data_IF_236659090011
#
_entry.id   IF_236659090011
#
_cell.length_a   1.000
_cell.length_b   1.000
_cell.length_c   1.000
_cell.angle_alpha   90.00
_cell.angle_beta   90.00
_cell.angle_gamma   90.00
#
_symmetry.space_group_name_H-M   'P 1'
#
loop_
_entity.id
_entity.type
_entity.pdbx_description
1 polymer ?
#
# COMPACT_ATOMS: atom_id res chain seq x y z
N UNK A 1 -15.35 -48.60 -16.41
CA UNK A 1 -13.86 -47.81 -16.30
C UNK A 1 -13.20 -47.02 -15.43
N UNK A 2 -14.35 -45.75 -15.78
CA UNK A 2 -13.86 -44.51 -15.12
C UNK A 2 -13.46 -44.70 -13.67
N UNK A 3 -14.66 -45.23 -13.30
CA UNK A 3 -14.62 -45.40 -11.53
C UNK A 3 -13.03 -45.97 -10.97
N UNK A 4 -12.77 -46.92 -11.85
CA UNK A 4 -11.26 -47.71 -11.03
C UNK A 4 -10.30 -46.46 -11.75
N UNK A 5 -10.40 -45.46 -12.75
CA UNK A 5 -9.50 -44.77 -12.71
C UNK A 5 -8.92 -43.49 -12.16
N UNK A 6 -10.24 -42.99 -11.52
CA UNK A 6 -10.73 -42.29 -10.50
C UNK A 6 -10.47 -42.29 -8.77
N UNK A 7 -10.30 -43.91 -8.88
CA UNK A 7 -9.79 -44.64 -7.56
C UNK A 7 -8.21 -44.49 -7.58
N UNK A 8 -7.73 -44.82 -8.78
CA UNK A 8 -6.01 -44.84 -8.61
C UNK A 8 -5.56 -43.77 -8.93
N UNK A 9 -6.08 -42.91 -9.65
CA UNK A 9 -5.52 -40.92 -9.53
C UNK A 9 -5.94 -40.38 -8.38
N UNK A 10 -6.95 -40.71 -7.45
CA UNK A 10 -7.05 -40.18 -6.63
C UNK A 10 -8.25 -38.77 -6.73
N UNK A 11 -8.67 -39.15 -7.79
CA UNK A 11 -10.12 -38.71 -8.24
C UNK A 11 -11.58 -38.77 -7.73
N UNK A 12 -12.59 -37.83 -7.64
CA UNK A 12 -14.10 -38.54 -7.23
C UNK A 12 -14.50 -39.20 -7.92
N UNK A 13 -14.75 -40.43 -7.45
CA UNK A 13 -15.37 -41.84 -7.44
C UNK A 13 -16.73 -42.01 -7.13
N UNK A 14 -17.36 -41.25 -6.50
CA UNK A 14 -18.78 -41.39 -6.35
C UNK A 14 -19.39 -40.05 -7.34
N UNK A 15 -20.56 -40.67 -7.93
CA UNK A 15 -21.26 -39.95 -8.45
C UNK A 15 -21.66 -38.85 -7.75
N UNK A 16 -21.43 -38.09 -7.81
CA UNK A 16 -21.76 -36.78 -7.34
C UNK A 16 -22.22 -35.62 -8.01
N UNK A 17 -23.37 -34.33 -7.32
CA UNK A 17 -24.05 -33.79 -7.53
C UNK A 17 -23.22 -32.36 -8.40
N UNK A 18 -23.44 -31.63 -9.60
CA UNK A 18 -21.97 -30.67 -10.41
C UNK A 18 -21.67 -29.47 -9.32
N UNK A 19 -22.17 -29.20 -8.31
CA UNK A 19 -21.74 -28.19 -7.55
C UNK A 19 -21.07 -28.57 -6.38
N UNK A 20 -20.52 -30.06 -5.95
CA UNK A 20 -19.88 -30.59 -5.27
C UNK A 20 -18.48 -30.79 -5.91
N UNK A 21 -19.25 -31.71 -7.32
CA UNK A 21 -17.39 -31.20 -8.22
C UNK A 21 -17.13 -29.69 -8.02
N UNK A 22 -17.78 -28.87 -8.40
CA UNK A 22 -16.99 -27.54 -8.28
C UNK A 22 -15.86 -27.40 -6.87
N UNK A 23 -16.72 -27.66 -5.99
CA UNK A 23 -15.84 -27.32 -4.62
C UNK A 23 -14.53 -28.51 -4.80
N UNK A 24 -14.10 -29.98 -4.73
CA UNK A 24 -13.65 -30.60 -4.82
C UNK A 24 -12.44 -30.22 -6.09
N UNK A 25 -13.01 -29.90 -7.40
CA UNK A 25 -12.15 -29.55 -8.63
C UNK A 25 -11.66 -27.93 -8.83
N UNK A 26 -12.54 -27.28 -8.53
CA UNK A 26 -12.17 -26.08 -8.70
C UNK A 26 -11.53 -24.84 -7.60
N UNK A 27 -12.47 -25.10 -6.26
CA UNK A 27 -12.04 -24.60 -4.93
C UNK A 27 -10.75 -24.78 -4.42
N UNK A 28 -10.69 -26.45 -4.22
CA UNK A 28 -9.75 -27.08 -3.18
C UNK A 28 -8.44 -27.38 -4.19
N UNK A 29 -8.68 -27.59 -5.08
CA UNK A 29 -7.47 -28.28 -5.75
C UNK A 29 -6.33 -26.85 -6.66
N UNK A 30 -7.22 -25.68 -6.72
CA UNK A 30 -6.78 -24.45 -6.72
C UNK A 30 -6.08 -23.53 -5.66
N UNK A 31 -5.12 -23.34 -5.79
CA UNK A 31 -4.90 -22.00 -4.98
C UNK A 31 -5.66 -20.85 -4.27
N UNK A 32 -6.24 -20.60 -3.21
CA UNK A 32 -7.29 -19.79 -2.92
C UNK A 32 -6.65 -18.73 -2.83
N UNK A 33 -7.75 -17.60 -3.72
CA UNK A 33 -7.66 -16.12 -4.20
C UNK A 33 -6.75 -15.23 -3.77
N UNK A 34 -6.54 -15.44 -2.31
CA UNK A 34 -5.98 -14.46 -1.20
C UNK A 34 -4.69 -14.71 -0.99
N UNK A 35 -4.56 -16.12 -1.76
CA UNK A 35 -3.01 -16.40 -1.76
C UNK A 35 -2.06 -16.54 -2.63
N UNK A 36 -2.90 -16.47 -3.77
CA UNK A 36 -2.00 -15.88 -5.35
C UNK A 36 -1.75 -14.73 -5.23
N UNK A 37 -0.16 -14.51 -5.77
CA UNK A 37 0.87 -13.34 -5.59
C UNK A 37 -0.23 -12.09 -6.16
N UNK A 38 -0.82 -12.00 -7.36
CA UNK A 38 -1.52 -10.96 -8.06
C UNK A 38 -2.79 -10.56 -7.06
N UNK A 39 -3.23 -11.18 -6.24
CA UNK A 39 -4.17 -10.40 -5.24
C UNK A 39 -4.33 -10.43 -4.02
N UNK A 40 -2.90 -10.81 -3.46
CA UNK A 40 -2.26 -11.12 -2.01
C UNK A 40 -2.24 -9.90 -1.46
N UNK A 41 -2.73 -9.53 -0.27
CA UNK A 41 -2.22 -8.30 0.37
C UNK A 41 -0.86 -8.11 0.35
N UNK A 42 0.02 -8.85 0.27
CA UNK A 42 1.39 -8.23 -0.08
C UNK A 42 2.16 -7.75 -1.16
N UNK A 43 0.85 -7.58 -2.08
CA UNK A 43 1.11 -6.87 -4.03
C UNK A 43 1.84 -5.68 -3.99
N UNK A 44 1.21 -4.65 -2.64
CA UNK A 44 2.28 -3.61 -2.48
C UNK A 44 3.18 -3.89 -1.25
N UNK A 45 4.43 -3.29 -1.70
CA UNK A 45 5.55 -3.61 -0.64
C UNK A 45 5.13 -2.72 0.73
N UNK A 46 5.29 -3.00 1.50
CA UNK A 46 5.45 -1.73 3.17
C UNK A 46 5.94 -0.93 2.69
N UNK A 47 5.30 0.35 2.15
CA UNK A 47 5.75 2.12 2.01
C UNK A 47 5.88 2.88 3.15
N UNK A 48 5.17 2.38 4.12
CA UNK A 48 5.11 3.26 5.71
C UNK A 48 6.31 3.13 6.41
N UNK A 49 7.57 1.33 6.25
CA UNK A 49 8.51 1.21 6.66
C UNK A 49 9.90 1.77 5.66
N UNK A 50 9.75 1.66 4.28
CA UNK A 50 10.65 2.51 3.89
C UNK A 50 10.58 3.96 3.81
N UNK A 51 9.45 4.55 4.09
CA UNK A 51 9.22 5.90 4.36
C UNK A 51 10.21 6.60 5.13
N UNK A 52 10.07 5.43 6.57
CA UNK A 52 10.29 5.78 7.75
C UNK A 52 11.80 5.45 8.22
N UNK A 53 12.51 4.20 7.51
CA UNK A 53 13.86 3.84 7.32
C UNK A 53 14.73 5.04 6.52
N UNK A 54 14.33 5.89 5.66
CA UNK A 54 15.15 6.91 4.47
C UNK A 54 14.98 8.28 5.31
N UNK A 55 13.62 8.35 6.31
CA UNK A 55 13.80 9.21 7.45
C UNK A 55 14.90 9.45 8.34
N UNK A 56 14.77 8.24 9.06
CA UNK A 56 15.68 7.82 9.86
C UNK A 56 16.94 7.97 9.31
N UNK A 57 16.86 7.32 8.11
CA UNK A 57 19.19 7.47 7.89
C UNK A 57 19.12 8.78 6.99
N UNK A 58 18.12 10.04 7.15
CA UNK A 58 18.94 11.16 6.13
C UNK A 58 18.66 12.11 7.89
N UNK A 59 18.04 11.73 9.22
CA UNK A 59 18.40 12.24 10.69
C UNK A 59 20.08 11.62 10.93
N UNK A 60 20.11 10.80 10.80
CA UNK A 60 21.47 10.13 11.05
C UNK A 60 22.76 10.87 10.18
N UNK A 61 22.41 11.51 8.98
CA UNK A 61 23.47 11.59 8.05
C UNK A 61 24.00 10.81 7.12
N UNK A 62 23.28 9.32 7.36
CA UNK A 62 23.89 8.46 6.28
C UNK A 62 23.82 8.45 5.15
N UNK A 63 21.96 8.83 4.80
CA UNK A 63 21.18 9.41 3.17
C UNK A 63 21.42 10.39 3.54
N UNK A 64 21.27 11.01 1.89
CA UNK A 64 20.86 12.17 1.50
C UNK A 64 19.83 11.97 -0.08
N UNK A 65 18.70 12.62 0.72
CA UNK A 65 17.36 12.71 0.59
C UNK A 65 17.64 14.06 -0.63
N UNK A 66 18.20 14.11 -1.98
CA UNK A 66 17.98 15.37 -2.86
C UNK A 66 16.51 15.71 -3.25
N UNK A 67 15.38 14.94 -2.89
CA UNK A 67 13.77 15.55 -3.36
C UNK A 67 13.54 16.21 -1.88
N UNK A 68 13.72 15.51 -0.95
CA UNK A 68 12.99 16.34 0.65
C UNK A 68 13.86 17.17 0.64
N UNK A 69 15.27 17.40 0.46
CA UNK A 69 15.96 18.60 0.84
C UNK A 69 15.65 19.75 0.13
N UNK A 70 15.08 19.64 -1.98
CA UNK A 70 15.06 20.53 -2.07
C UNK A 70 13.79 21.08 -2.05
N UNK A 71 12.35 20.26 -1.50
CA UNK A 71 11.18 20.88 -0.96
C UNK A 71 11.35 21.53 0.62
N UNK A 72 12.46 21.37 0.83
CA UNK A 72 12.74 21.80 2.20
C UNK A 72 13.22 23.42 1.51
N UNK A 73 14.29 23.78 0.93
CA UNK A 73 14.63 25.09 0.16
C UNK A 73 13.46 25.55 -0.57
N UNK A 74 12.54 25.13 -0.94
CA UNK A 74 11.50 25.36 -1.75
C UNK A 74 10.58 26.20 -0.85
N UNK A 75 10.42 25.72 0.48
CA UNK A 75 9.22 26.33 1.70
C UNK A 75 10.24 27.11 2.19
N UNK A 76 11.59 27.20 2.27
CA UNK A 76 12.09 28.30 2.61
C UNK A 76 12.23 29.62 2.18
N UNK A 77 12.39 29.54 0.73
CA UNK A 77 12.11 30.29 -0.44
C UNK A 77 10.49 31.30 -0.63
N UNK A 78 9.95 30.34 -0.24
CA UNK A 78 8.31 30.60 0.21
C UNK A 78 8.57 31.71 1.29
N UNK A 79 8.80 31.47 3.06
CA UNK A 79 8.69 31.63 3.89
C UNK A 79 9.08 33.32 3.99
N UNK A 80 10.79 33.18 3.41
CA UNK A 80 11.23 34.27 2.98
C UNK A 80 10.29 35.39 1.77
N UNK A 81 9.66 34.98 0.96
CA UNK A 81 8.57 35.75 0.27
C UNK A 81 7.55 35.93 0.68
N UNK A 82 7.54 35.80 2.16
CA UNK A 82 6.09 35.99 3.04
C UNK A 82 5.22 35.03 3.17
N UNK A 83 5.06 34.35 2.51
CA UNK A 83 4.02 33.19 2.00
C UNK A 83 3.65 32.42 3.26
N UNK A 84 2.80 32.05 3.17
CA UNK A 84 2.63 30.55 4.72
C UNK A 84 2.16 29.40 4.20
N UNK A 85 3.59 29.00 4.19
CA UNK A 85 3.63 27.74 4.08
C UNK A 85 2.38 26.75 4.65
N UNK A 86 2.80 26.41 5.90
CA UNK A 86 1.90 25.45 6.49
C UNK A 86 1.28 26.45 8.04
N UNK A 87 -0.23 26.46 7.52
CA UNK A 87 -0.90 27.49 8.38
C UNK A 87 -1.09 26.76 9.49
N UNK A 88 -1.30 27.18 10.49
CA UNK A 88 -1.53 26.46 12.22
C UNK A 88 -3.17 25.31 12.04
N UNK A 89 -3.15 24.09 12.12
CA UNK A 89 -4.03 23.38 11.41
C UNK A 89 -5.36 23.67 12.32
N UNK A 90 -6.91 23.74 11.59
CA UNK A 90 -7.90 24.86 12.32
C UNK A 90 -8.09 26.35 11.67
N UNK A 91 -6.43 26.94 11.72
CA UNK A 91 -7.07 28.49 11.15
C UNK A 91 -6.84 28.34 9.18
N UNK A 92 -7.87 28.92 8.79
CA UNK A 92 -8.53 28.64 7.49
C UNK A 92 -7.40 29.72 6.90
N UNK A 93 -6.65 29.37 5.55
CA UNK A 93 -5.33 29.99 4.78
C UNK A 93 -5.51 31.46 4.90
N UNK A 94 -7.08 31.96 4.62
CA UNK A 94 -7.36 33.40 4.66
C UNK A 94 -7.07 34.12 6.38
N UNK A 95 -7.64 33.50 7.39
CA UNK A 95 -7.67 33.73 8.37
C UNK A 95 -5.90 34.26 9.10
N UNK A 96 -5.08 33.05 8.51
CA UNK A 96 -3.70 33.24 9.19
C UNK A 96 -3.23 34.16 8.27
N UNK A 97 -3.41 34.85 7.13
CA UNK A 97 -3.19 35.59 5.88
C UNK A 97 -3.54 36.91 6.52
N UNK A 98 -4.53 37.33 6.87
CA UNK A 98 -5.14 38.22 7.61
C UNK A 98 -4.12 38.56 9.10
N UNK A 99 -4.41 37.35 9.85
CA UNK A 99 -3.37 38.07 11.39
C UNK A 99 -1.83 38.41 11.16
N UNK A 100 -1.17 37.57 9.87
CA UNK A 100 0.15 38.37 9.48
C UNK A 100 0.23 40.10 8.74
N UNK A 101 -1.24 40.17 8.69
CA UNK A 101 -0.87 42.24 7.69
C UNK A 101 -0.95 42.42 9.22
N UNK A 102 -1.44 42.20 10.07
CA UNK A 102 -1.83 42.89 11.26
C UNK A 102 -0.73 43.21 12.28
N UNK A 103 -0.10 42.34 11.96
CA UNK A 103 1.07 42.60 12.69
C UNK A 103 2.59 42.92 12.41
#
# INVERSE_FOLDING_TARGET
MQRLSNKIFGEVTRPTDIKSIRVANEIMKNEPWEQQEVYSPEYYPNLPMFHYLTKMLKLHGVYFDEHVVWREVQNEIRLAKGKIVHPKIGEGKQKAKREKNVS
#
